data_IF_372947718139
#
_entry.id   IF_372947718139
#
_cell.length_a   1.000
_cell.length_b   1.000
_cell.length_c   1.000
_cell.angle_alpha   90.00
_cell.angle_beta   90.00
_cell.angle_gamma   90.00
#
_symmetry.space_group_name_H-M   'P 1'
#
loop_
_entity.id
_entity.type
_entity.pdbx_description
1 polymer ?
#
# COMPACT_ATOMS: atom_id res chain seq x y z
N UNK A 1 -13.91 16.13 71.75
CA UNK A 1 -12.73 16.07 71.87
C UNK A 1 -12.04 14.73 71.55
N UNK A 2 -10.84 14.40 71.20
CA UNK A 2 -10.12 15.75 69.92
C UNK A 2 -9.66 15.19 68.58
N UNK A 3 -9.86 15.35 67.92
CA UNK A 3 -8.98 15.63 66.17
C UNK A 3 -8.03 15.79 67.07
N UNK A 4 -6.99 15.24 66.74
CA UNK A 4 -5.65 15.71 65.49
C UNK A 4 -5.21 15.20 64.52
N UNK A 5 -5.27 15.24 63.58
CA UNK A 5 -4.46 16.33 62.24
C UNK A 5 -3.32 16.32 62.71
N UNK A 6 -2.31 15.53 62.07
CA UNK A 6 -1.27 15.66 61.30
C UNK A 6 -0.78 14.95 59.85
N UNK A 7 -1.87 15.53 58.88
CA UNK A 7 -1.42 15.03 57.67
C UNK A 7 -0.95 16.10 57.44
N UNK A 8 0.45 16.67 57.40
CA UNK A 8 1.22 18.04 56.73
C UNK A 8 1.71 17.29 55.46
N UNK A 9 0.38 18.40 54.44
CA UNK A 9 0.98 18.24 53.06
C UNK A 9 2.04 18.83 52.80
N UNK A 10 3.10 17.80 52.03
CA UNK A 10 4.14 18.03 51.49
C UNK A 10 3.53 18.36 50.01
N UNK A 11 3.05 19.70 50.00
CA UNK A 11 3.02 20.22 49.14
C UNK A 11 4.23 21.32 48.77
N UNK A 12 5.19 21.57 47.89
CA UNK A 12 6.01 22.20 47.22
C UNK A 12 7.46 21.84 47.44
N UNK A 13 8.02 20.91 46.67
CA UNK A 13 8.72 21.18 45.73
C UNK A 13 9.28 20.04 44.90
N UNK A 14 8.40 20.42 43.31
CA UNK A 14 8.73 19.74 42.74
C UNK A 14 10.13 19.98 42.00
N UNK A 15 11.03 18.93 41.94
CA UNK A 15 12.17 18.65 42.41
C UNK A 15 12.80 19.62 40.81
N UNK A 16 13.14 21.17 40.42
CA UNK A 16 12.92 21.51 39.24
C UNK A 16 13.96 20.75 38.19
N UNK A 17 13.22 19.17 37.43
CA UNK A 17 14.18 18.47 36.15
C UNK A 17 14.94 19.89 35.61
N UNK A 18 15.99 18.95 35.84
CA UNK A 18 17.26 19.78 35.07
C UNK A 18 17.02 18.92 33.46
N UNK A 19 16.25 19.78 32.35
CA UNK A 19 15.88 19.56 31.32
C UNK A 19 17.71 19.21 30.70
N UNK A 20 18.56 19.99 30.95
CA UNK A 20 20.04 20.24 29.81
C UNK A 20 20.57 18.99 30.55
N UNK A 21 20.81 18.46 31.48
CA UNK A 21 20.89 17.08 31.76
C UNK A 21 20.94 16.02 30.97
N UNK A 22 21.90 15.48 30.08
CA UNK A 22 21.89 13.96 29.30
C UNK A 22 21.14 12.95 29.44
N UNK A 23 20.92 12.68 30.42
CA UNK A 23 20.23 11.26 31.57
C UNK A 23 19.05 11.47 31.83
N UNK A 24 18.25 12.84 31.56
CA UNK A 24 16.82 13.25 32.07
C UNK A 24 16.73 13.14 30.26
N UNK A 25 17.06 13.82 29.24
CA UNK A 25 17.02 13.53 28.13
C UNK A 25 16.96 11.76 27.90
N UNK A 26 17.89 11.30 27.86
CA UNK A 26 17.74 9.61 27.99
C UNK A 26 16.38 9.18 28.47
N UNK A 27 15.94 9.14 29.68
CA UNK A 27 15.09 8.49 30.07
C UNK A 27 13.55 8.92 29.44
N UNK A 28 13.46 10.30 29.01
CA UNK A 28 12.43 10.75 28.45
C UNK A 28 12.42 10.14 26.77
N UNK A 29 13.85 9.77 26.44
CA UNK A 29 13.68 9.56 25.01
C UNK A 29 12.95 7.38 25.04
N UNK A 30 13.55 7.30 26.33
CA UNK A 30 13.38 5.54 26.55
C UNK A 30 11.41 5.32 27.07
N UNK A 31 11.82 6.93 27.92
CA UNK A 31 9.75 6.60 28.11
C UNK A 31 8.93 6.37 26.75
N UNK A 32 8.97 7.43 26.04
CA UNK A 32 8.41 7.23 24.61
C UNK A 32 8.26 6.36 23.80
N UNK A 33 9.59 5.55 23.79
CA UNK A 33 9.60 4.22 23.14
C UNK A 33 9.22 3.45 23.66
N UNK A 34 9.09 3.27 25.27
CA UNK A 34 8.45 2.23 25.58
C UNK A 34 6.59 2.78 25.40
N UNK A 35 6.03 3.81 25.69
CA UNK A 35 4.94 4.17 25.48
C UNK A 35 4.39 3.65 24.05
N UNK A 36 5.73 4.08 23.00
CA UNK A 36 5.13 3.69 21.41
C UNK A 36 4.82 2.11 20.98
N UNK A 37 5.54 1.49 21.74
CA UNK A 37 5.80 -0.17 21.90
C UNK A 37 4.73 -0.59 22.31
N UNK A 38 4.32 -0.24 23.28
CA UNK A 38 3.11 -0.91 24.37
C UNK A 38 1.55 0.21 24.15
N UNK A 39 1.34 1.40 23.33
CA UNK A 39 0.60 1.78 23.13
C UNK A 39 -0.15 2.54 24.18
N UNK A 40 0.35 2.76 25.21
CA UNK A 40 0.10 3.90 26.14
C UNK A 40 -0.65 4.69 26.17
N UNK A 41 -2.20 5.15 25.90
CA UNK A 41 -2.55 6.25 25.21
C UNK A 41 -2.58 7.19 26.23
N UNK A 42 -2.93 7.13 27.70
CA UNK A 42 -3.34 7.58 29.13
C UNK A 42 -1.92 8.52 29.11
N UNK A 43 -1.02 7.80 29.50
CA UNK A 43 0.65 8.18 29.82
C UNK A 43 1.44 8.80 28.61
N UNK A 44 1.02 8.67 27.30
CA UNK A 44 1.22 9.67 26.62
C UNK A 44 0.54 10.82 26.34
N UNK A 45 -0.76 11.24 26.55
CA UNK A 45 -1.12 11.85 26.90
C UNK A 45 -0.83 12.93 28.39
N UNK A 46 -0.63 12.53 29.21
CA UNK A 46 0.22 12.94 30.42
C UNK A 46 1.24 13.85 30.01
N UNK A 47 2.19 13.31 29.01
CA UNK A 47 3.37 13.39 28.46
C UNK A 47 3.17 14.67 27.75
N UNK A 48 2.44 14.34 27.12
CA UNK A 48 2.10 15.64 25.62
C UNK A 48 1.49 16.96 26.32
N UNK A 49 0.67 16.98 27.74
CA UNK A 49 0.45 17.92 28.28
C UNK A 49 1.50 18.27 29.17
N UNK A 50 2.70 17.59 30.06
CA UNK A 50 3.51 18.24 31.14
C UNK A 50 4.27 18.54 30.49
N UNK A 51 5.08 17.64 29.22
CA UNK A 51 6.33 18.46 28.76
C UNK A 51 6.11 19.52 28.02
N UNK A 52 5.48 20.34 27.56
CA UNK A 52 5.20 21.36 26.68
C UNK A 52 5.87 22.31 28.00
N UNK A 53 4.73 22.12 29.26
CA UNK A 53 4.43 23.34 30.32
C UNK A 53 6.45 23.17 30.89
N UNK A 54 6.73 21.81 30.97
CA UNK A 54 8.03 22.08 31.55
C UNK A 54 9.26 22.61 30.77
N UNK A 55 8.89 22.70 29.23
CA UNK A 55 9.88 23.28 28.43
C UNK A 55 9.72 24.72 28.63
N UNK A 56 8.55 25.42 28.31
CA UNK A 56 8.16 26.55 28.43
C UNK A 56 8.41 27.67 29.91
N UNK A 57 8.49 26.76 31.04
CA UNK A 57 9.35 26.75 32.67
C UNK A 57 11.04 27.33 32.37
N UNK A 58 11.16 26.68 31.51
CA UNK A 58 13.26 26.50 31.25
C UNK A 58 13.30 27.34 30.26
N UNK A 59 13.16 28.84 29.74
CA UNK A 59 13.46 29.75 29.24
C UNK A 59 14.55 29.72 28.81
N UNK A 60 15.88 29.33 29.55
CA UNK A 60 17.49 29.23 28.89
C UNK A 60 17.82 28.11 28.50
N UNK A 61 16.83 26.79 28.11
CA UNK A 61 16.80 25.83 27.22
C UNK A 61 17.56 25.51 25.74
N UNK A 62 16.63 26.64 25.61
CA UNK A 62 16.69 27.34 23.70
C UNK A 62 18.53 27.69 23.66
N UNK A 63 18.74 28.34 24.67
CA UNK A 63 20.69 29.16 24.89
C UNK A 63 21.31 27.78 25.41
N UNK A 64 21.59 27.16 26.46
CA UNK A 64 22.44 26.30 26.79
C UNK A 64 22.38 24.91 26.59
N UNK A 65 21.15 24.41 25.64
CA UNK A 65 21.06 23.44 24.94
C UNK A 65 20.36 22.90 23.61
N UNK A 66 20.09 23.83 22.72
CA UNK A 66 19.22 23.87 21.93
C UNK A 66 19.00 22.47 21.22
N UNK A 67 20.12 21.56 21.11
CA UNK A 67 19.80 20.31 20.63
C UNK A 67 18.68 19.55 21.26
N UNK A 68 18.75 19.62 22.64
CA UNK A 68 18.24 19.27 23.78
C UNK A 68 16.65 19.25 23.51
N UNK A 69 16.45 20.72 23.42
CA UNK A 69 15.14 21.21 23.52
C UNK A 69 14.70 20.51 22.03
N UNK A 70 14.90 20.50 20.74
CA UNK A 70 14.77 19.60 19.71
C UNK A 70 14.65 18.35 20.15
N UNK A 71 15.65 17.44 20.52
CA UNK A 71 14.82 16.51 20.90
C UNK A 71 13.57 16.08 21.32
N UNK A 72 13.23 17.05 22.99
CA UNK A 72 11.96 17.11 23.76
C UNK A 72 11.04 17.83 22.72
N UNK A 73 10.75 18.41 22.11
CA UNK A 73 10.08 19.13 20.92
C UNK A 73 9.56 17.70 20.37
N UNK A 74 10.11 16.94 19.79
CA UNK A 74 10.22 15.53 18.70
C UNK A 74 9.59 14.36 19.74
N UNK A 75 9.59 14.14 21.19
CA UNK A 75 8.97 13.49 22.31
C UNK A 75 7.84 13.81 21.94
N UNK A 76 7.76 15.00 22.24
CA UNK A 76 5.92 15.86 22.42
C UNK A 76 5.56 15.73 21.52
N UNK A 77 6.00 15.54 20.14
CA UNK A 77 5.45 14.99 18.59
C UNK A 77 4.89 13.95 18.66
N UNK A 78 5.89 13.11 19.29
CA UNK A 78 5.37 11.24 19.10
C UNK A 78 4.61 11.37 20.24
N UNK A 79 4.16 11.70 21.10
CA UNK A 79 3.43 11.46 22.10
C UNK A 79 1.78 12.50 21.51
N UNK A 80 1.95 13.45 21.24
CA UNK A 80 0.77 13.90 20.07
C UNK A 80 0.40 12.59 18.97
N UNK A 81 0.83 11.97 18.72
CA UNK A 81 0.90 10.94 17.30
C UNK A 81 0.35 9.86 17.85
N UNK A 82 0.83 9.23 19.60
CA UNK A 82 -0.37 7.90 20.40
C UNK A 82 -1.28 8.37 20.47
N UNK A 83 -1.73 9.99 20.86
CA UNK A 83 -2.93 10.20 21.41
C UNK A 83 -3.80 10.81 20.46
N UNK A 84 -3.83 10.84 19.54
CA UNK A 84 -4.62 11.35 18.19
C UNK A 84 -5.88 11.25 18.33
N UNK A 85 -6.76 10.27 19.13
CA UNK A 85 -8.08 10.08 19.27
C UNK A 85 -8.78 11.48 20.28
N UNK A 86 -7.53 11.78 21.63
CA UNK A 86 -7.99 12.70 22.29
C UNK A 86 -8.04 14.17 21.85
N UNK A 87 -7.42 14.59 20.72
CA UNK A 87 -6.96 15.72 19.96
C UNK A 87 -8.30 16.50 19.96
N UNK A 88 -8.30 17.92 19.05
CA UNK A 88 -9.46 18.34 17.77
C UNK A 88 -9.06 18.33 16.81
N UNK A 89 -9.73 17.70 15.54
CA UNK A 89 -9.70 17.76 14.64
C UNK A 89 -8.77 18.51 13.95
N UNK A 90 -8.49 20.00 14.79
CA UNK A 90 -7.86 21.04 14.19
C UNK A 90 -6.26 20.93 14.52
N UNK A 91 -6.11 20.59 15.69
CA UNK A 91 -5.12 19.78 16.44
C UNK A 91 -4.45 18.60 15.85
N UNK A 92 -5.10 17.83 15.28
CA UNK A 92 -5.01 16.75 14.08
C UNK A 92 -3.97 17.32 12.79
N UNK A 93 -5.00 17.64 11.87
CA UNK A 93 -4.63 18.55 10.90
C UNK A 93 -3.34 19.31 10.89
N UNK A 94 -3.06 20.17 12.08
CA UNK A 94 -2.15 20.53 11.79
C UNK A 94 -0.96 19.99 11.85
N UNK A 95 -1.21 18.65 12.72
CA UNK A 95 0.35 17.71 12.97
C UNK A 95 0.28 17.09 11.68
N UNK A 96 -0.28 16.66 11.20
CA UNK A 96 -0.11 15.98 10.26
C UNK A 96 0.36 17.08 9.02
N UNK A 97 0.36 18.31 8.92
CA UNK A 97 0.30 19.17 7.78
C UNK A 97 1.95 19.63 8.34
N UNK A 98 2.54 19.70 9.10
CA UNK A 98 3.65 20.26 9.75
C UNK A 98 4.60 19.23 10.90
N UNK A 99 4.15 17.70 10.95
CA UNK A 99 4.76 17.15 11.62
C UNK A 99 4.85 15.56 11.39
N UNK A 100 4.09 15.16 10.24
CA UNK A 100 4.12 13.84 9.64
C UNK A 100 5.47 13.15 9.27
N UNK A 101 6.31 13.91 9.19
CA UNK A 101 7.38 12.96 8.88
C UNK A 101 7.87 12.16 10.02
N UNK A 102 7.76 12.84 11.85
CA UNK A 102 8.39 12.68 12.46
C UNK A 102 7.64 11.23 12.89
N UNK A 103 6.66 10.68 12.67
CA UNK A 103 5.65 9.65 12.82
C UNK A 103 5.86 8.73 12.03
N UNK A 104 6.56 9.06 10.87
CA UNK A 104 7.06 8.04 9.45
C UNK A 104 8.06 8.00 9.64
N UNK A 105 8.72 8.05 10.63
CA UNK A 105 10.33 7.07 10.37
C UNK A 105 10.43 6.37 11.94
N UNK A 106 8.93 6.21 12.55
CA UNK A 106 9.08 5.28 13.99
C UNK A 106 8.22 4.28 13.60
N UNK A 107 9.13 3.06 13.87
CA UNK A 107 8.28 1.89 13.35
C UNK A 107 7.28 1.15 14.28
N UNK A 108 7.37 1.76 15.82
CA UNK A 108 6.43 1.41 16.38
C UNK A 108 5.47 2.02 16.81
N UNK A 109 5.28 2.72 15.69
CA UNK A 109 4.15 3.69 15.90
C UNK A 109 3.17 3.16 14.57
N UNK A 110 1.85 2.65 14.76
CA UNK A 110 0.99 2.21 13.44
C UNK A 110 0.00 3.22 13.44
N UNK A 111 0.41 4.14 12.54
CA UNK A 111 0.07 5.56 12.20
C UNK A 111 -1.73 5.06 11.74
N UNK A 112 -1.87 4.50 10.83
CA UNK A 112 -3.33 4.26 10.35
C UNK A 112 -3.92 3.86 11.61
N UNK A 113 -3.67 3.37 11.91
CA UNK A 113 -4.81 2.92 13.17
C UNK A 113 -5.16 3.70 14.31
N UNK A 114 -4.22 4.46 14.49
CA UNK A 114 -3.88 5.96 15.11
C UNK A 114 -5.26 7.21 14.36
N UNK A 115 -4.74 7.19 13.31
CA UNK A 115 -5.46 7.98 12.63
C UNK A 115 -6.87 7.39 12.56
N UNK A 116 -7.33 5.78 12.23
CA UNK A 116 -8.91 5.48 12.43
C UNK A 116 -9.43 5.46 14.12
N UNK A 117 -8.71 5.56 14.76
CA UNK A 117 -9.15 5.56 16.60
C UNK A 117 -9.78 7.12 16.14
N UNK A 118 -8.90 8.13 15.95
CA UNK A 118 -9.41 9.77 15.73
C UNK A 118 -10.29 9.66 14.76
N UNK A 119 -10.85 8.94 13.67
CA UNK A 119 -11.84 9.02 13.21
C UNK A 119 -13.16 8.66 13.56
N UNK A 120 -12.75 7.53 13.80
CA UNK A 120 -14.10 6.66 14.94
C UNK A 120 -14.52 7.90 16.11
N UNK A 121 -13.54 8.58 16.59
CA UNK A 121 -14.06 9.78 17.40
C UNK A 121 -15.24 10.75 17.12
N UNK A 122 -15.61 10.47 15.56
CA UNK A 122 -16.44 11.78 14.72
C UNK A 122 -17.75 10.48 14.46
N UNK A 123 -18.84 10.92 15.06
CA UNK A 123 -19.80 9.73 15.39
C UNK A 123 -20.63 9.77 14.16
N UNK A 124 -20.58 11.08 13.02
CA UNK A 124 -21.91 10.80 12.12
C UNK A 124 -20.47 10.42 11.20
N UNK A 125 -20.99 9.81 10.19
CA UNK A 125 -19.79 9.05 9.23
C UNK A 125 -19.49 10.01 7.97
N UNK A 126 -20.58 10.78 7.19
CA UNK A 126 -20.93 11.93 6.76
C UNK A 126 -19.16 13.01 7.09
N UNK A 127 -19.44 13.56 8.73
CA UNK A 127 -18.39 14.26 8.41
C UNK A 127 -17.12 13.82 9.50
N UNK A 128 -16.71 11.88 9.00
CA UNK A 128 -15.42 11.76 9.27
C UNK A 128 -15.38 12.18 7.41
N UNK A 129 -15.46 11.78 6.29
CA UNK A 129 -14.99 11.83 4.97
C UNK A 129 -14.93 13.35 4.99
N UNK A 130 -15.40 14.66 5.62
CA UNK A 130 -15.06 15.85 5.78
C UNK A 130 -13.70 15.54 6.26
N UNK A 131 -13.52 15.10 7.73
CA UNK A 131 -12.17 15.35 8.11
C UNK A 131 -11.04 14.46 7.77
N UNK A 132 -11.53 13.48 6.62
CA UNK A 132 -10.72 12.56 5.61
C UNK A 132 -10.12 13.62 5.02
N UNK A 133 -11.05 14.41 4.30
CA UNK A 133 -10.47 15.28 3.25
C UNK A 133 -9.53 16.24 3.53
N UNK A 134 -9.81 16.87 4.84
CA UNK A 134 -8.86 18.08 5.17
C UNK A 134 -7.65 17.30 5.79
N UNK A 135 -7.56 16.15 6.45
CA UNK A 135 -5.94 15.52 6.20
C UNK A 135 -5.68 15.14 5.00
N UNK A 136 -5.99 14.98 3.95
CA UNK A 136 -5.69 14.99 2.56
C UNK A 136 -4.93 16.05 2.11
N UNK A 137 -5.98 17.53 2.53
CA UNK A 137 -5.40 18.49 1.95
C UNK A 137 -4.06 19.13 2.72
N UNK A 138 -4.20 18.68 4.03
CA UNK A 138 -2.78 19.04 4.93
C UNK A 138 -1.67 17.96 4.43
N UNK A 139 -1.76 16.83 4.44
CA UNK A 139 -0.51 15.87 4.12
C UNK A 139 -0.37 16.67 2.50
N UNK A 140 -1.07 17.10 1.44
CA UNK A 140 -0.51 18.12 -0.14
C UNK A 140 0.43 19.54 0.41
N UNK A 141 -0.42 20.25 1.90
CA UNK A 141 0.38 21.42 1.71
C UNK A 141 1.88 21.36 2.70
N UNK A 142 1.90 19.92 3.49
CA UNK A 142 2.99 19.34 4.20
C UNK A 142 4.18 19.70 3.65
N UNK A 143 5.44 20.49 3.92
CA UNK A 143 6.64 20.75 2.75
C UNK A 143 8.28 20.35 4.11
N UNK A 144 7.23 19.24 4.40
CA UNK A 144 8.47 18.50 5.27
C UNK A 144 9.23 17.54 4.33
N UNK A 145 10.59 17.43 4.75
CA UNK A 145 11.39 16.53 3.69
C UNK A 145 11.19 15.29 3.94
N UNK A 146 11.06 13.75 3.00
CA UNK A 146 10.87 12.29 3.34
C UNK A 146 11.57 12.01 3.23
N UNK A 147 12.49 11.94 2.17
CA UNK A 147 13.74 11.39 1.37
C UNK A 147 15.05 12.34 1.12
N UNK A 148 15.59 11.58 0.82
CA UNK A 148 17.27 12.58 0.68
C UNK A 148 17.91 13.25 -0.86
N UNK A 149 16.98 12.30 -1.93
CA UNK A 149 16.91 12.75 -3.29
C UNK A 149 15.85 13.51 -3.75
N UNK A 150 15.88 14.96 -4.32
CA UNK A 150 14.81 15.27 -5.27
C UNK A 150 14.45 14.63 -6.28
N UNK A 151 12.72 14.89 -6.32
CA UNK A 151 12.24 14.24 -7.15
C UNK A 151 11.99 15.14 -8.53
N UNK A 152 11.63 14.16 -9.70
CA UNK A 152 11.03 15.07 -10.81
C UNK A 152 9.33 14.95 -10.51
N UNK A 153 8.79 15.88 -11.03
CA UNK A 153 7.27 15.60 -10.82
C UNK A 153 7.13 17.17 -12.23
N UNK A 154 5.98 16.83 -12.82
CA UNK A 154 5.75 18.12 -13.74
C UNK A 154 7.06 18.20 -14.61
N UNK A 155 8.14 17.51 -15.03
CA UNK A 155 9.41 17.63 -15.44
C UNK A 155 10.34 18.11 -14.97
N UNK A 156 9.71 18.48 -13.74
CA UNK A 156 10.58 20.04 -12.85
C UNK A 156 11.22 19.24 -11.60
N UNK A 157 12.28 18.95 -11.79
CA UNK A 157 13.00 19.22 -10.07
C UNK A 157 12.48 19.49 -9.06
N UNK A 158 11.99 19.07 -8.06
CA UNK A 158 11.34 19.84 -6.80
C UNK A 158 11.96 19.08 -5.20
N UNK A 159 11.30 19.48 -4.94
CA UNK A 159 12.45 19.38 -3.15
C UNK A 159 11.45 17.83 -3.00
N UNK A 160 11.98 16.72 -2.24
CA UNK A 160 11.59 15.80 -1.82
C UNK A 160 10.27 15.80 -0.74
N UNK A 161 9.79 17.06 -0.50
CA UNK A 161 8.40 17.04 0.39
C UNK A 161 7.34 16.06 0.81
N UNK A 162 6.62 16.00 1.31
CA UNK A 162 5.49 14.69 1.56
C UNK A 162 4.24 15.54 0.78
N UNK A 163 4.32 17.00 0.58
CA UNK A 163 3.80 17.47 -0.09
C UNK A 163 3.74 16.83 -1.93
N UNK A 164 4.97 16.94 -2.43
CA UNK A 164 5.50 16.62 -3.51
C UNK A 164 5.90 15.37 -3.72
N UNK A 165 5.50 14.47 -3.01
CA UNK A 165 5.25 12.32 -3.11
C UNK A 165 3.70 12.80 -3.60
N UNK A 166 2.96 12.78 -2.73
CA UNK A 166 1.85 12.89 -2.89
C UNK A 166 1.33 13.31 -4.19
N UNK A 167 1.65 14.52 -4.67
CA UNK A 167 1.40 15.26 -5.94
C UNK A 167 2.11 14.37 -7.02
N UNK A 168 3.14 14.15 -7.09
CA UNK A 168 3.76 12.55 -7.53
C UNK A 168 2.68 11.19 -7.71
N UNK A 169 2.67 11.06 -7.00
CA UNK A 169 1.71 9.72 -6.63
C UNK A 169 0.31 10.12 -7.62
N UNK A 170 -0.22 10.68 -7.43
CA UNK A 170 -1.36 11.61 -8.00
C UNK A 170 -1.93 11.61 -9.49
N UNK A 171 0.12 12.01 -9.88
CA UNK A 171 0.45 12.26 -11.27
C UNK A 171 0.03 10.73 -12.11
N UNK A 172 0.62 9.66 -11.68
CA UNK A 172 1.17 8.62 -12.14
C UNK A 172 0.34 7.52 -11.45
N UNK A 173 -0.86 7.79 -10.63
CA UNK A 173 -2.00 6.70 -10.38
C UNK A 173 -3.31 7.44 -10.62
N UNK A 174 -3.67 9.04 -10.31
CA UNK A 174 -4.93 9.66 -10.40
C UNK A 174 -5.11 10.09 -8.95
N UNK A 175 -6.32 10.83 -8.81
CA UNK A 175 -6.37 11.34 -7.68
C UNK A 175 -7.68 10.80 -7.17
N UNK A 176 -8.44 9.84 -8.10
CA UNK A 176 -9.45 8.86 -7.39
C UNK A 176 -8.25 7.63 -6.69
N UNK A 177 -9.32 7.01 -5.75
CA UNK A 177 -9.45 5.78 -4.94
C UNK A 177 -8.85 4.70 -6.30
N UNK A 178 -7.39 4.58 -5.92
CA UNK A 178 -6.22 3.91 -6.62
C UNK A 178 -7.03 2.41 -6.55
N UNK A 179 -6.57 1.32 -7.58
CA UNK A 179 -6.64 -0.27 -7.48
C UNK A 179 -5.29 -0.56 -7.10
N UNK A 180 -5.14 -0.96 -6.07
CA UNK A 180 -4.10 -1.71 -5.48
C UNK A 180 -2.70 -2.35 -6.31
N UNK A 181 -3.31 -2.81 -7.26
CA UNK A 181 -2.04 -2.79 -8.20
C UNK A 181 -1.38 -1.53 -8.90
N UNK A 182 -2.09 -0.31 -9.48
CA UNK A 182 -1.55 0.88 -9.65
C UNK A 182 -0.43 1.31 -8.43
N UNK A 183 -0.80 1.59 -7.27
CA UNK A 183 -0.16 1.57 -6.24
C UNK A 183 0.89 1.07 -6.20
N UNK A 184 1.08 -0.53 -6.43
CA UNK A 184 1.88 -1.24 -6.67
C UNK A 184 2.74 -1.17 -7.72
N UNK A 185 2.47 -0.35 -8.56
CA UNK A 185 3.32 -0.31 -10.00
C UNK A 185 3.76 1.33 -9.56
N UNK A 186 3.25 1.86 -9.16
CA UNK A 186 4.22 2.83 -8.85
C UNK A 186 5.62 2.94 -7.78
N UNK A 187 4.75 2.11 -6.74
CA UNK A 187 6.25 2.32 -5.84
C UNK A 187 7.19 1.51 -6.39
N UNK A 188 7.00 0.51 -7.52
CA UNK A 188 7.97 -0.18 -8.27
C UNK A 188 8.49 0.37 -9.72
N UNK A 189 7.88 1.08 -10.25
CA UNK A 189 8.08 1.14 -11.87
C UNK A 189 8.10 2.96 -11.84
N UNK A 190 8.18 3.83 -10.99
CA UNK A 190 8.04 5.13 -10.89
C UNK A 190 9.32 5.53 -11.29
N UNK A 191 10.28 6.30 -11.62
CA UNK A 191 11.48 6.62 -12.17
C UNK A 191 11.91 7.41 -10.58
N UNK A 192 10.88 7.87 -9.80
CA UNK A 192 11.41 8.56 -9.02
C UNK A 192 11.97 7.44 -7.33
N UNK A 193 10.70 6.72 -7.67
CA UNK A 193 11.01 5.48 -6.78
C UNK A 193 11.92 4.60 -6.70
N UNK A 194 12.15 4.18 -7.65
CA UNK A 194 13.51 3.47 -8.30
C UNK A 194 14.73 3.85 -7.77
N UNK A 195 14.97 5.21 -7.69
CA UNK A 195 16.10 5.60 -6.94
C UNK A 195 16.30 5.68 -5.01
N UNK A 196 15.43 5.38 -4.74
CA UNK A 196 15.42 5.42 -3.32
C UNK A 196 16.08 4.02 -2.42
N UNK A 197 16.41 4.48 -1.20
CA UNK A 197 16.89 3.52 -0.43
C UNK A 197 15.83 2.14 0.47
N UNK A 198 16.31 1.27 0.64
CA UNK A 198 14.95 0.64 1.55
C UNK A 198 14.02 1.24 2.73
N UNK A 199 14.94 1.95 3.33
CA UNK A 199 14.07 2.83 4.30
C UNK A 199 13.01 3.98 3.84
N UNK A 200 13.54 4.53 2.79
CA UNK A 200 12.81 5.58 2.32
C UNK A 200 11.89 5.22 1.36
N UNK A 201 11.72 4.13 1.00
CA UNK A 201 10.54 3.48 0.10
C UNK A 201 9.49 3.02 0.95
N UNK A 202 9.93 2.33 2.37
CA UNK A 202 8.76 2.28 3.47
C UNK A 202 8.37 3.39 4.25
N UNK A 203 9.08 4.29 3.85
CA UNK A 203 8.29 5.56 4.82
C UNK A 203 7.08 5.95 3.25
N UNK A 204 8.03 5.93 2.53
CA UNK A 204 6.52 6.26 1.10
C UNK A 204 5.51 5.68 0.62
N UNK A 205 5.53 4.40 0.49
CA UNK A 205 4.82 3.47 0.55
C UNK A 205 3.64 3.36 2.13
N UNK A 206 4.30 3.31 3.53
CA UNK A 206 3.50 4.20 4.52
C UNK A 206 2.56 5.42 3.90
N UNK A 207 3.61 6.62 3.52
CA UNK A 207 2.41 7.61 3.16
C UNK A 207 1.55 7.42 2.43
N UNK A 208 1.83 7.31 1.10
CA UNK A 208 0.43 6.15 0.12
C UNK A 208 -0.52 5.36 1.17
N UNK A 209 -0.08 4.50 1.73
CA UNK A 209 -1.49 3.80 1.71
C UNK A 209 -2.08 4.27 3.37
N UNK A 210 -1.88 5.23 3.82
CA UNK A 210 -2.84 6.40 4.69
C UNK A 210 -2.88 7.34 4.00
N UNK A 211 -2.62 7.78 2.81
CA UNK A 211 -3.39 8.59 1.75
C UNK A 211 -4.41 8.08 0.90
N UNK A 212 -4.18 7.16 0.53
CA UNK A 212 -5.05 5.92 -0.13
C UNK A 212 -6.41 5.21 0.41
N UNK A 213 -5.88 5.05 2.03
CA UNK A 213 -7.45 4.72 3.26
C UNK A 213 -8.23 6.15 3.53
N UNK A 214 -7.64 7.35 3.50
CA UNK A 214 -8.16 8.64 3.71
C UNK A 214 -9.37 8.84 2.69
N UNK A 215 -8.90 7.91 1.26
CA UNK A 215 -10.03 8.51 -0.20
C UNK A 215 -11.36 7.59 0.04
N UNK A 216 -11.29 6.52 1.12
CA UNK A 216 -12.03 5.61 1.19
C UNK A 216 -13.04 6.44 1.89
N UNK A 217 -14.29 6.15 1.47
CA UNK A 217 -15.36 6.79 2.20
C UNK A 217 -16.35 6.17 3.22
N UNK A 218 -16.87 6.55 4.31
CA UNK A 218 -16.76 5.88 6.05
C UNK A 218 -18.45 5.67 5.82
N UNK A 219 -19.03 6.13 4.66
CA UNK A 219 -20.28 5.18 4.39
C UNK A 219 -20.27 4.12 3.69
N UNK A 220 -19.14 3.72 2.84
CA UNK A 220 -18.78 1.63 2.16
C UNK A 220 -18.50 1.64 3.11
N UNK A 221 -18.81 -0.29 3.73
CA UNK A 221 -18.48 -1.12 3.77
C UNK A 221 -16.56 -1.39 3.81
N UNK A 222 -16.10 -0.82 2.93
CA UNK A 222 -14.72 -0.84 2.17
C UNK A 222 -14.04 0.12 3.26
N UNK A 223 -14.35 1.39 3.61
CA UNK A 223 -13.76 2.29 4.31
C UNK A 223 -14.34 2.54 5.55
N UNK A 224 -14.99 1.88 6.27
CA UNK A 224 -15.96 1.94 7.63
C UNK A 224 -14.64 1.42 8.61
N UNK A 225 -14.34 2.33 9.78
CA UNK A 225 -13.53 2.04 10.77
C UNK A 225 -13.90 1.54 11.41
N UNK A 226 -14.89 0.73 12.38
CA UNK A 226 -15.25 -0.17 12.70
C UNK A 226 -15.39 -1.59 11.74
N UNK A 227 -15.83 -2.73 13.18
CA UNK A 227 -15.76 -3.44 12.83
C UNK A 227 -16.74 -3.99 13.08
N UNK A 228 -17.90 -4.66 12.05
CA UNK A 228 -19.53 -4.98 12.59
C UNK A 228 -19.27 -5.86 12.04
N UNK A 229 -19.87 -7.06 13.54
CA UNK A 229 -20.16 -8.00 13.80
C UNK A 229 -21.35 -8.15 12.63
N UNK A 230 -21.29 -9.63 12.14
CA UNK A 230 -22.23 -10.32 11.77
C UNK A 230 -22.68 -11.93 11.98
N UNK A 231 -23.80 -11.69 12.02
CA UNK A 231 -24.46 -13.85 12.31
C UNK A 231 -24.92 -14.01 11.12
N UNK A 232 -24.59 -14.83 10.44
CA UNK A 232 -25.28 -16.22 9.64
C UNK A 232 -25.06 -17.86 9.87
N UNK A 233 -25.86 -18.49 9.59
CA UNK A 233 -25.38 -19.70 9.84
C UNK A 233 -25.14 -20.47 10.85
N UNK A 234 -25.39 -19.59 12.18
CA UNK A 234 -24.75 -20.27 13.32
C UNK A 234 -23.45 -19.40 13.60
N UNK A 235 -22.73 -18.86 12.84
CA UNK A 235 -21.41 -18.68 12.69
C UNK A 235 -21.34 -17.04 12.91
N UNK A 236 -20.21 -16.31 13.52
CA UNK A 236 -19.95 -15.29 14.22
C UNK A 236 -18.76 -14.78 13.03
N UNK A 237 -19.08 -13.64 12.30
CA UNK A 237 -18.73 -12.97 11.39
C UNK A 237 -18.10 -11.40 11.80
N UNK A 238 -17.28 -11.37 11.10
CA UNK A 238 -16.93 -9.30 11.40
C UNK A 238 -16.69 -8.93 9.76
N UNK A 239 -17.55 -7.93 9.80
CA UNK A 239 -16.89 -7.30 8.24
C UNK A 239 -15.87 -6.00 8.70
N UNK A 240 -14.92 -6.35 8.00
CA UNK A 240 -13.84 -5.77 8.46
C UNK A 240 -13.23 -4.68 6.57
N UNK A 241 -13.15 -3.45 6.59
CA UNK A 241 -12.42 -2.97 5.29
C UNK A 241 -12.86 -3.93 4.34
N UNK A 242 -14.61 -4.17 4.19
CA UNK A 242 -15.33 -4.46 3.18
C UNK A 242 -14.76 -5.89 2.83
N UNK A 243 -14.32 -6.57 4.11
CA UNK A 243 -14.00 -8.56 3.80
C UNK A 243 -14.99 -9.20 5.01
N UNK A 244 -15.64 -10.13 4.74
CA UNK A 244 -16.46 -10.85 5.43
C UNK A 244 -15.33 -11.83 6.02
N UNK A 245 -14.85 -11.70 7.39
CA UNK A 245 -14.02 -12.38 8.22
C UNK A 245 -14.67 -13.46 9.23
N UNK A 246 -14.85 -14.88 9.34
CA UNK A 246 -15.25 -15.90 10.09
C UNK A 246 -14.50 -15.52 11.71
N UNK A 247 -14.96 -15.24 13.06
CA UNK A 247 -14.38 -14.94 13.82
C UNK A 247 -14.10 -16.48 13.92
N UNK A 248 -12.51 -17.26 14.21
CA UNK A 248 -11.87 -18.36 14.56
C UNK A 248 -12.73 -18.56 15.91
N UNK A 249 -12.65 -19.06 16.78
CA UNK A 249 -12.65 -19.41 18.42
C UNK A 249 -11.47 -19.63 19.14
N UNK A 250 -10.92 -18.52 19.74
CA UNK A 250 -9.56 -18.16 20.35
C UNK A 250 -9.41 -19.72 21.21
N UNK A 251 -8.42 -19.94 21.08
CA UNK A 251 -7.72 -21.32 21.25
C UNK A 251 -7.48 -21.16 23.34
N UNK A 252 -7.78 -20.08 23.42
CA UNK A 252 -6.58 -19.59 24.96
C UNK A 252 -8.54 -19.65 25.74
N UNK A 253 -9.93 -19.10 24.93
CA UNK A 253 -10.86 -19.06 25.42
C UNK A 253 -11.18 -19.92 25.69
N UNK A 254 -11.11 -21.36 24.43
CA UNK A 254 -11.73 -22.48 24.27
C UNK A 254 -11.02 -23.32 25.49
N UNK A 255 -9.79 -23.46 25.63
CA UNK A 255 -9.25 -24.08 26.88
C UNK A 255 -10.08 -23.76 27.99
N UNK A 256 -10.15 -22.12 28.58
CA UNK A 256 -10.49 -22.00 29.61
C UNK A 256 -11.76 -22.32 29.88
N UNK A 257 -13.01 -22.72 28.45
CA UNK A 257 -14.51 -22.90 28.60
C UNK A 257 -13.76 -24.24 28.97
N UNK A 258 -13.28 -24.95 28.32
CA UNK A 258 -12.90 -26.81 28.98
C UNK A 258 -12.61 -26.73 30.02
N UNK A 259 -12.07 -25.76 30.92
CA UNK A 259 -11.49 -25.91 32.31
C UNK A 259 -10.07 -26.56 32.59
N UNK A 260 -9.19 -26.07 31.46
CA UNK A 260 -7.95 -26.84 31.23
C UNK A 260 -7.18 -25.04 31.65
N UNK A 261 -6.42 -25.42 32.31
CA UNK A 261 -5.27 -24.10 33.02
C UNK A 261 -4.51 -23.70 31.76
N UNK A 262 -4.66 -22.19 31.80
CA UNK A 262 -3.86 -21.27 30.76
C UNK A 262 -2.23 -22.04 30.71
N UNK A 263 -1.55 -22.16 31.86
CA UNK A 263 0.04 -22.93 32.00
C UNK A 263 0.14 -24.22 31.06
N UNK A 264 -1.13 -24.71 31.28
CA UNK A 264 -1.11 -26.17 30.05
C UNK A 264 -1.31 -26.17 28.54
N UNK A 265 -1.63 -25.23 28.14
CA UNK A 265 -2.08 -24.32 26.60
C UNK A 265 -0.16 -24.44 26.05
N UNK A 266 0.37 -25.58 25.78
CA UNK A 266 1.67 -25.16 24.86
C UNK A 266 1.59 -24.30 23.94
N UNK A 267 0.67 -22.80 24.44
CA UNK A 267 1.23 -22.09 23.65
C UNK A 267 2.78 -22.10 22.78
N UNK A 268 3.11 -21.46 21.62
CA UNK A 268 4.65 -21.93 20.93
C UNK A 268 5.14 -20.79 22.04
N UNK A 269 5.64 -21.29 23.07
CA UNK A 269 6.57 -19.99 24.18
C UNK A 269 7.39 -19.06 23.81
N UNK A 270 7.56 -19.52 22.45
CA UNK A 270 9.14 -18.91 21.94
C UNK A 270 8.33 -17.62 21.07
N UNK A 271 6.76 -18.10 20.20
CA UNK A 271 7.07 -17.17 19.23
C UNK A 271 5.18 -16.26 20.53
N UNK A 272 5.87 -15.00 20.64
CA UNK A 272 5.28 -13.85 21.27
C UNK A 272 3.27 -14.43 21.13
N UNK A 273 2.26 -14.36 21.44
CA UNK A 273 1.13 -14.65 21.17
C UNK A 273 1.04 -12.77 21.54
N UNK A 274 1.43 -12.34 19.72
CA UNK A 274 1.39 -11.16 18.97
C UNK A 274 -0.75 -11.49 19.25
N UNK A 275 -1.34 -10.51 19.91
CA UNK A 275 -2.55 -10.40 19.57
C UNK A 275 -2.53 -10.19 17.91
N UNK A 276 -3.66 -10.43 17.13
CA UNK A 276 -3.76 -10.54 15.50
C UNK A 276 -3.88 -8.43 15.53
N UNK A 277 -2.87 -7.89 16.52
CA UNK A 277 -2.83 -7.13 15.47
C UNK A 277 -2.32 -7.70 13.88
N UNK A 278 -3.63 -7.16 13.12
CA UNK A 278 -2.84 -7.63 11.94
C UNK A 278 -2.01 -6.95 11.67
N UNK A 279 -0.66 -7.02 12.09
CA UNK A 279 0.66 -6.30 11.69
C UNK A 279 0.53 -5.82 10.20
N UNK A 280 0.97 -4.45 10.32
CA UNK A 280 1.47 -4.04 8.85
C UNK A 280 2.17 -5.44 7.97
N UNK A 281 3.46 -5.98 9.25
CA UNK A 281 3.78 -6.46 7.88
C UNK A 281 3.26 -8.25 7.57
N UNK A 282 2.12 -8.21 7.98
CA UNK A 282 1.18 -9.25 7.54
C UNK A 282 0.35 -8.85 6.00
N UNK A 283 0.04 -7.75 5.91
CA UNK A 283 -0.36 -6.85 4.97
C UNK A 283 0.61 -6.68 3.70
N UNK A 284 1.66 -6.23 4.29
CA UNK A 284 2.90 -5.44 3.77
C UNK A 284 3.35 -7.18 3.19
N UNK A 285 3.60 -8.42 3.96
CA UNK A 285 3.75 -9.64 3.02
C UNK A 285 3.11 -10.34 1.75
N UNK A 286 1.37 -9.77 2.52
CA UNK A 286 0.78 -10.21 1.48
C UNK A 286 1.02 -9.43 -0.48
N UNK A 287 1.09 -7.99 -0.19
CA UNK A 287 1.74 -6.77 -0.84
C UNK A 287 2.71 -7.22 -1.66
N UNK A 288 4.04 -7.17 -1.08
CA UNK A 288 5.15 -7.85 -1.41
C UNK A 288 5.11 -9.26 -1.92
N UNK A 289 4.67 -10.13 -1.56
CA UNK A 289 3.89 -11.39 -2.16
C UNK A 289 3.49 -11.33 -3.64
N UNK A 290 2.49 -10.06 -3.45
CA UNK A 290 2.00 -9.88 -4.71
C UNK A 290 2.74 -9.20 -5.84
N UNK A 291 3.64 -8.58 -5.01
CA UNK A 291 4.70 -7.56 -6.00
C UNK A 291 5.55 -8.92 -6.74
N UNK A 292 6.18 -9.52 -5.98
CA UNK A 292 7.17 -10.28 -6.39
C UNK A 292 6.44 -11.62 -7.43
N UNK A 293 5.37 -12.08 -6.67
CA UNK A 293 4.78 -12.34 -8.04
C UNK A 293 4.01 -12.32 -9.21
N UNK A 294 4.33 -10.89 -9.06
CA UNK A 294 3.70 -10.12 -10.23
C UNK A 294 5.19 -9.65 -11.13
N UNK A 295 5.86 -9.51 -10.57
CA UNK A 295 7.40 -9.20 -11.23
C UNK A 295 7.93 -10.32 -11.99
N UNK A 296 8.05 -11.62 -11.25
CA UNK A 296 8.31 -12.95 -11.75
C UNK A 296 9.82 -13.11 -11.44
N UNK A 297 10.56 -14.16 -12.55
CA UNK A 297 11.55 -14.27 -12.16
C UNK A 297 12.56 -12.41 -12.33
N UNK A 298 12.75 -11.94 -12.35
CA UNK A 298 14.52 -11.01 -12.10
C UNK A 298 15.06 -10.94 -13.30
N UNK A 299 15.66 -12.30 -13.46
CA UNK A 299 16.49 -12.33 -14.55
C UNK A 299 15.78 -12.21 -15.94
N UNK A 300 14.58 -13.08 -15.97
CA UNK A 300 13.66 -12.66 -17.09
C UNK A 300 13.34 -11.67 -17.31
N UNK A 301 13.06 -11.07 -16.54
CA UNK A 301 12.21 -9.24 -16.44
C UNK A 301 13.38 -8.54 -17.12
N UNK A 302 14.49 -8.71 -16.66
CA UNK A 302 15.69 -7.90 -17.03
C UNK A 302 15.92 -8.24 -18.58
N UNK A 303 15.96 -9.45 -19.12
CA UNK A 303 15.93 -10.20 -20.26
C UNK A 303 14.83 -9.72 -21.54
N UNK A 304 14.04 -9.63 -20.86
CA UNK A 304 12.66 -9.08 -21.83
C UNK A 304 13.03 -7.58 -21.76
N UNK A 305 12.98 -6.85 -20.53
CA UNK A 305 13.34 -5.08 -20.93
C UNK A 305 14.35 -5.04 -21.80
N UNK A 306 15.53 -5.93 -21.85
CA UNK A 306 16.61 -5.57 -23.10
C UNK A 306 16.25 -5.77 -24.36
N UNK A 307 15.25 -7.08 -24.37
CA UNK A 307 15.08 -7.49 -25.95
C UNK A 307 13.83 -6.42 -26.32
N UNK A 308 13.27 -5.97 -25.22
CA UNK A 308 12.25 -5.06 -25.94
C UNK A 308 13.13 -3.13 -25.92
N UNK A 309 14.30 -3.16 -25.28
CA UNK A 309 14.93 -1.69 -25.85
C UNK A 309 15.65 -2.06 -26.95
N UNK A 310 15.92 -3.00 -27.34
CA UNK A 310 16.96 -3.67 -28.60
C UNK A 310 15.57 -3.59 -29.73
N UNK A 311 14.24 -3.95 -29.88
CA UNK A 311 13.52 -3.65 -30.41
C UNK A 311 13.16 -2.28 -30.75
N UNK A 312 13.05 -1.75 -29.82
CA UNK A 312 12.67 -0.36 -30.04
C UNK A 312 13.60 0.46 -30.54
N UNK A 313 14.38 0.49 -30.10
CA UNK A 313 15.67 0.73 -31.02
C UNK A 313 15.55 0.35 -32.31
N UNK A 314 15.37 -0.69 -32.99
CA UNK A 314 15.63 -1.02 -34.84
C UNK A 314 14.70 -1.16 -34.83
N UNK A 315 13.27 -0.93 -34.26
CA UNK A 315 11.87 -0.78 -35.02
C UNK A 315 11.17 0.35 -34.33
N UNK A 316 11.27 1.26 -34.04
CA UNK A 316 10.73 2.61 -33.28
C UNK A 316 9.45 2.78 -33.35
N UNK A 317 9.20 3.04 -34.34
CA UNK A 317 7.97 3.48 -35.36
C UNK A 317 7.52 2.38 -36.14
N UNK A 318 8.10 1.47 -37.13
CA UNK A 318 7.63 0.68 -38.05
C UNK A 318 6.85 -0.74 -37.51
N UNK A 319 5.77 -0.63 -37.92
CA UNK A 319 4.81 -1.65 -37.08
C UNK A 319 4.63 -2.91 -37.60
N UNK A 320 4.98 -2.97 -39.08
CA UNK A 320 5.09 -3.72 -40.06
C UNK A 320 6.08 -4.72 -39.82
N UNK A 321 7.57 -4.24 -39.01
CA UNK A 321 8.62 -4.72 -38.85
C UNK A 321 8.41 -5.27 -37.55
N UNK A 322 7.20 -5.19 -36.60
CA UNK A 322 7.46 -5.36 -34.96
C UNK A 322 6.68 -6.55 -35.19
N UNK A 323 5.28 -6.20 -36.09
CA UNK A 323 4.81 -7.52 -36.42
C UNK A 323 5.51 -9.16 -37.41
N UNK A 324 6.51 -9.05 -37.99
CA UNK A 324 7.52 -9.62 -38.39
C UNK A 324 7.97 -10.36 -37.56
N UNK A 325 8.71 -9.45 -36.89
CA UNK A 325 9.76 -10.03 -35.37
C UNK A 325 8.88 -10.65 -34.41
N UNK A 326 7.94 -10.29 -34.10
CA UNK A 326 6.86 -11.06 -33.67
C UNK A 326 6.47 -12.62 -34.17
N UNK A 327 6.12 -12.68 -34.95
CA UNK A 327 6.12 -14.31 -35.67
C UNK A 327 7.57 -14.38 -35.69
N UNK A 328 8.43 -14.25 -36.14
CA UNK A 328 9.82 -15.07 -36.19
C UNK A 328 10.27 -15.13 -35.01
N UNK A 329 9.80 -14.80 -33.66
CA UNK A 329 10.10 -14.84 -32.03
C UNK A 329 9.31 -16.06 -31.18
N UNK A 330 7.95 -16.16 -32.32
CA UNK A 330 6.86 -17.13 -32.10
C UNK A 330 7.24 -18.41 -32.68
N UNK A 331 8.16 -18.17 -33.55
CA UNK A 331 8.17 -19.67 -34.86
C UNK A 331 9.71 -19.78 -34.13
N UNK A 332 10.64 -19.29 -33.46
CA UNK A 332 12.00 -19.47 -32.73
C UNK A 332 11.80 -19.83 -30.96
N UNK A 333 10.40 -20.01 -30.82
CA UNK A 333 10.05 -20.26 -29.37
C UNK A 333 10.98 -19.19 -28.71
N UNK A 334 11.20 -18.14 -29.11
CA UNK A 334 12.04 -17.30 -28.32
C UNK A 334 10.88 -16.45 -27.17
N UNK A 335 10.71 -17.14 -26.03
CA UNK A 335 9.65 -16.44 -24.83
C UNK A 335 9.77 -14.75 -24.56
N UNK A 336 11.13 -14.86 -24.41
CA UNK A 336 11.42 -13.13 -23.89
C UNK A 336 11.63 -12.30 -24.92
N UNK A 337 11.89 -12.72 -26.32
CA UNK A 337 11.69 -11.79 -27.51
C UNK A 337 10.16 -11.71 -27.91
N UNK A 338 9.25 -12.67 -27.49
CA UNK A 338 7.73 -12.68 -28.00
C UNK A 338 7.34 -11.84 -26.97
N UNK A 339 7.59 -11.58 -26.00
CA UNK A 339 6.58 -10.80 -24.53
C UNK A 339 7.30 -9.68 -24.98
N UNK A 340 8.72 -9.30 -25.23
CA UNK A 340 8.98 -7.50 -25.56
C UNK A 340 8.07 -7.08 -26.35
N UNK A 341 7.90 -8.11 -28.04
CA UNK A 341 6.85 -7.33 -29.05
C UNK A 341 5.49 -7.35 -28.54
N UNK A 342 5.13 -8.26 -27.66
CA UNK A 342 3.81 -7.86 -27.64
C UNK A 342 3.53 -6.75 -26.27
N UNK A 343 4.55 -6.53 -25.81
CA UNK A 343 4.32 -5.18 -24.62
C UNK A 343 4.51 -4.05 -25.51
N UNK A 344 5.34 -3.83 -26.20
CA UNK A 344 5.75 -3.51 -27.60
C UNK A 344 4.67 -2.60 -28.40
N UNK A 345 3.74 -3.98 -28.88
CA UNK A 345 2.28 -4.15 -29.64
C UNK A 345 1.71 -3.32 -28.91
N UNK A 346 1.05 -3.44 -28.00
CA UNK A 346 0.07 -3.29 -26.78
C UNK A 346 0.18 -1.51 -26.47
N UNK A 347 1.60 -1.18 -26.18
CA UNK A 347 2.08 0.42 -25.49
C UNK A 347 1.66 1.35 -27.31
N UNK A 348 2.01 0.30 -28.51
CA UNK A 348 1.84 1.67 -29.51
C UNK A 348 0.22 0.96 -29.89
N UNK A 349 -0.18 0.73 -29.42
CA UNK A 349 -1.56 0.44 -29.45
C UNK A 349 -2.20 -0.22 -30.64
N UNK A 350 -1.58 -1.15 -31.06
CA UNK A 350 -0.99 -1.95 -32.50
C UNK A 350 -1.66 -3.64 -32.16
N UNK A 351 -1.71 -4.35 -30.92
CA UNK A 351 -1.65 -5.63 -30.74
C UNK A 351 -3.38 -5.70 -31.30
N UNK A 352 -4.14 -4.79 -30.91
CA UNK A 352 -5.76 -4.90 -31.68
C UNK A 352 -5.62 -4.91 -32.97
N UNK A 353 -5.27 -4.15 -33.47
CA UNK A 353 -5.10 -3.56 -35.17
C UNK A 353 -4.59 -4.59 -35.51
N UNK A 354 -3.71 -5.40 -34.90
CA UNK A 354 -2.90 -6.57 -35.87
C UNK A 354 -3.94 -8.01 -35.73
N UNK A 355 -5.03 -7.87 -34.91
CA UNK A 355 -5.66 -9.00 -34.81
C UNK A 355 -6.92 -8.23 -35.73
N UNK A 356 -7.17 -7.40 -36.32
CA UNK A 356 -7.92 -7.04 -36.81
C UNK A 356 -7.49 -6.83 -38.60
N UNK A 357 -6.51 -6.32 -39.08
CA UNK A 357 -6.13 -6.12 -40.32
C UNK A 357 -4.80 -7.18 -40.84
N UNK A 358 -4.52 -7.85 -39.85
CA UNK A 358 -3.55 -8.99 -40.57
C UNK A 358 -4.65 -10.53 -41.39
N UNK A 359 -4.28 -10.39 -42.24
CA UNK A 359 -5.00 -11.19 -42.46
C UNK A 359 -4.21 -12.00 -43.16
N UNK A 360 -3.17 -12.87 -42.83
CA UNK A 360 -2.95 -13.90 -42.73
C UNK A 360 -3.20 -14.51 -40.70
N UNK A 361 -2.80 -13.65 -39.97
CA UNK A 361 -3.27 -14.16 -38.92
C UNK A 361 -4.68 -14.36 -38.94
N UNK A 362 -5.24 -13.65 -39.22
CA UNK A 362 -6.88 -13.16 -38.92
C UNK A 362 -7.50 -14.77 -39.68
N UNK A 363 -7.30 -15.79 -40.68
CA UNK A 363 -7.60 -16.34 -41.85
C UNK A 363 -6.90 -17.53 -40.85
N UNK A 364 -5.58 -17.63 -39.98
CA UNK A 364 -5.39 -18.39 -39.39
C UNK A 364 -6.18 -18.85 -38.20
N UNK A 365 -6.20 -17.96 -37.30
CA UNK A 365 -6.92 -17.86 -35.88
C UNK A 365 -8.67 -18.52 -36.11
N UNK A 366 -9.20 -17.81 -37.18
CA UNK A 366 -10.38 -18.40 -37.78
C UNK A 366 -10.40 -19.52 -37.78
N UNK A 367 -9.68 -20.27 -38.60
CA UNK A 367 -9.70 -21.92 -39.02
C UNK A 367 -9.61 -22.62 -38.22
N UNK A 368 -8.24 -21.95 -37.11
CA UNK A 368 -7.85 -23.08 -35.81
C UNK A 368 -9.00 -22.96 -34.68
N UNK A 369 -9.74 -21.67 -34.18
CA UNK A 369 -10.88 -21.26 -33.10
C UNK A 369 -11.99 -21.99 -33.87
N UNK A 370 -12.46 -22.06 -35.53
CA UNK A 370 -13.58 -22.43 -35.59
C UNK A 370 -13.59 -24.91 -35.67
N UNK A 371 -12.36 -25.16 -35.77
CA UNK A 371 -11.56 -26.46 -35.73
C UNK A 371 -11.80 -26.52 -33.77
N UNK A 372 -11.42 -25.85 -32.85
CA UNK A 372 -11.56 -26.09 -31.41
C UNK A 372 -12.59 -25.16 -30.88
N UNK A 373 -13.43 -24.12 -31.31
CA UNK A 373 -14.53 -23.89 -30.92
C UNK A 373 -15.75 -23.89 -31.20
N UNK A 374 -15.73 -23.47 -32.67
CA UNK A 374 -16.90 -24.08 -33.40
C UNK A 374 -17.49 -23.05 -34.18
N UNK A 375 -18.35 -23.09 -35.59
CA UNK A 375 -18.62 -22.01 -36.50
C UNK A 375 -19.02 -20.75 -35.79
N UNK A 376 -19.71 -21.22 -34.95
CA UNK A 376 -20.46 -19.69 -34.29
C UNK A 376 -19.41 -18.78 -33.51
N UNK A 377 -18.58 -19.42 -32.77
CA UNK A 377 -17.51 -19.00 -32.05
C UNK A 377 -16.90 -18.06 -33.44
N UNK A 378 -16.28 -18.82 -34.26
CA UNK A 378 -15.20 -18.05 -35.45
C UNK A 378 -15.89 -16.90 -36.06
N UNK A 379 -17.67 -16.89 -36.19
CA UNK A 379 -17.94 -15.95 -36.74
C UNK A 379 -17.88 -14.62 -36.06
N UNK A 380 -18.07 -14.72 -34.48
CA UNK A 380 -18.33 -13.76 -32.97
C UNK A 380 -16.66 -13.19 -33.62
N UNK A 381 -15.48 -13.88 -33.63
CA UNK A 381 -14.69 -13.64 -34.08
C UNK A 381 -14.10 -12.58 -35.07
N UNK A 382 -14.95 -12.84 -36.29
CA UNK A 382 -14.96 -12.17 -37.45
C UNK A 382 -15.35 -11.33 -37.89
N UNK A 383 -16.93 -10.87 -36.80
CA UNK A 383 -17.46 -9.71 -36.45
C UNK A 383 -16.18 -8.66 -35.68
N UNK A 384 -15.80 -9.24 -34.53
CA UNK A 384 -15.15 -8.37 -33.61
C UNK A 384 -13.88 -8.46 -32.93
N UNK A 385 -13.25 -8.68 -33.47
CA UNK A 385 -11.35 -9.50 -33.49
C UNK A 385 -11.07 -8.86 -31.99
N UNK A 386 -11.46 -7.89 -32.05
CA UNK A 386 -10.99 -7.26 -30.59
C UNK A 386 -11.61 -7.03 -29.63
N UNK A 387 -12.30 -7.98 -28.99
CA UNK A 387 -12.82 -8.08 -27.96
C UNK A 387 -12.36 -8.63 -27.26
N UNK A 388 -12.32 -8.42 -25.95
CA UNK A 388 -11.81 -8.92 -24.59
C UNK A 388 -11.15 -10.64 -24.67
N UNK A 389 -11.85 -11.41 -25.11
CA UNK A 389 -12.03 -13.18 -24.95
C UNK A 389 -11.25 -13.07 -25.92
N UNK A 390 -11.59 -12.94 -27.23
CA UNK A 390 -10.38 -12.85 -28.51
C UNK A 390 -9.13 -12.34 -28.55
N UNK A 391 -8.70 -11.43 -27.68
CA UNK A 391 -7.36 -10.91 -27.51
C UNK A 391 -7.07 -12.08 -26.28
N UNK A 392 -7.90 -12.39 -24.73
CA UNK A 392 -7.84 -13.49 -23.92
C UNK A 392 -7.06 -14.65 -24.89
N UNK A 393 -8.09 -15.46 -25.51
CA UNK A 393 -7.58 -16.35 -26.13
C UNK A 393 -6.31 -16.44 -27.29
N UNK A 394 -6.14 -15.06 -28.19
CA UNK A 394 -5.07 -15.18 -28.75
C UNK A 394 -3.98 -15.19 -27.96
N UNK A 395 -3.58 -14.34 -26.82
CA UNK A 395 -2.51 -14.43 -25.73
C UNK A 395 -2.25 -15.90 -25.31
N UNK A 396 -3.62 -16.46 -24.79
CA UNK A 396 -3.19 -17.61 -24.36
C UNK A 396 -2.50 -19.06 -25.14
N UNK A 397 -3.22 -18.89 -26.55
CA UNK A 397 -2.82 -19.48 -27.63
C UNK A 397 -0.95 -19.27 -27.79
N UNK A 398 -0.70 -18.45 -27.78
CA UNK A 398 0.79 -17.59 -28.05
C UNK A 398 1.71 -17.77 -26.95
N UNK A 399 1.32 -17.63 -25.73
CA UNK A 399 1.94 -18.09 -24.40
C UNK A 399 2.33 -19.44 -24.25
N UNK A 400 0.73 -20.10 -24.26
CA UNK A 400 0.16 -21.51 -23.37
C UNK A 400 0.26 -22.50 -24.59
N UNK A 401 0.37 -22.58 -25.51
CA UNK A 401 0.62 -23.34 -26.58
C UNK A 401 1.55 -23.43 -27.68
N UNK A 402 2.14 -22.35 -28.14
CA UNK A 402 3.23 -21.97 -28.82
C UNK A 402 4.74 -22.16 -27.81
N UNK A 403 4.35 -21.09 -27.30
CA UNK A 403 5.71 -20.94 -26.04
C UNK A 403 5.92 -21.97 -25.27
N UNK A 404 5.03 -22.89 -24.97
CA UNK A 404 4.56 -24.19 -24.00
C UNK A 404 5.28 -23.43 -22.37
N UNK A 405 4.68 -22.16 -22.29
CA UNK A 405 4.49 -21.41 -20.61
C UNK A 405 3.63 -21.91 -20.00
N UNK A 406 3.75 -22.81 -18.64
CA UNK A 406 3.03 -22.76 -17.67
C UNK A 406 1.64 -21.46 -17.68
N UNK A 407 0.45 -22.05 -17.31
CA UNK A 407 -0.59 -21.40 -17.40
C UNK A 407 -0.47 -20.14 -16.24
N UNK A 408 -0.32 -20.09 -15.65
CA UNK A 408 0.49 -18.97 -14.21
C UNK A 408 1.14 -18.37 -14.67
N UNK A 409 2.44 -18.56 -15.12
CA UNK A 409 3.02 -17.20 -16.04
C UNK A 409 2.42 -16.66 -17.16
N UNK A 410 1.44 -17.36 -18.05
CA UNK A 410 1.21 -16.54 -18.84
C UNK A 410 -0.04 -15.48 -18.71
N UNK A 411 -0.56 -16.22 -17.36
CA UNK A 411 -1.76 -15.40 -17.01
C UNK A 411 -1.25 -13.98 -16.20
N UNK A 412 -0.11 -14.07 -16.14
CA UNK A 412 0.59 -13.02 -14.88
C UNK A 412 0.97 -12.09 -16.01
N UNK A 413 1.94 -12.90 -17.37
CA UNK A 413 2.15 -12.03 -18.59
C UNK A 413 1.05 -10.94 -19.38
N UNK A 414 -0.78 -11.92 -19.27
CA UNK A 414 -1.61 -11.36 -19.92
C UNK A 414 -2.11 -10.43 -18.79
N UNK A 415 -1.80 -10.25 -17.46
CA UNK A 415 -2.28 -9.56 -16.34
C UNK A 415 -1.41 -7.89 -16.48
N UNK A 416 -0.15 -8.32 -17.10
CA UNK A 416 0.96 -7.16 -17.32
C UNK A 416 0.57 -6.18 -18.78
N UNK A 417 0.15 -6.84 -19.91
CA UNK A 417 -0.65 -6.38 -20.95
C UNK A 417 -1.77 -5.83 -20.63
N UNK A 418 -2.53 -6.41 -19.76
CA UNK A 418 -3.82 -5.54 -19.55
C UNK A 418 -3.41 -4.58 -18.57
N UNK A 419 -2.71 -4.03 -17.85
CA UNK A 419 -2.42 -3.14 -17.18
C UNK A 419 -1.92 -2.14 -18.24
N UNK A 420 -1.16 -2.27 -19.67
CA UNK A 420 -0.64 -1.63 -20.59
C UNK A 420 -1.71 -1.27 -21.32
N UNK A 421 -2.81 -1.83 -21.63
CA UNK A 421 -4.18 -1.39 -21.87
C UNK A 421 -5.17 -0.42 -21.19
N UNK A 422 -5.09 -0.73 -20.50
CA UNK A 422 -6.14 0.07 -19.46
C UNK A 422 -4.58 1.76 -18.93
N UNK A 423 -3.48 1.40 -18.83
CA UNK A 423 -2.86 3.15 -19.36
C UNK A 423 -3.68 3.57 -20.38
N UNK A 424 -3.25 2.70 -21.80
CA UNK A 424 -4.03 3.60 -22.45
C UNK A 424 -5.43 4.00 -23.00
N UNK A 425 -5.98 3.56 -21.84
CA UNK A 425 -7.56 3.63 -21.85
C UNK A 425 -8.50 3.29 -21.95
N UNK A 426 -8.22 1.61 -21.79
CA UNK A 426 -9.09 0.69 -22.30
C UNK A 426 -9.68 -0.46 -20.98
N UNK A 427 -10.39 0.18 -20.10
CA UNK A 427 -10.63 -0.31 -19.15
C UNK A 427 -11.10 -1.42 -18.57
N UNK A 428 -11.96 -1.95 -20.11
CA UNK A 428 -12.40 -3.42 -20.22
C UNK A 428 -11.52 -4.72 -19.55
N UNK A 429 -9.96 -4.03 -20.40
CA UNK A 429 -8.97 -5.03 -20.49
C UNK A 429 -8.65 -5.65 -18.98
N UNK A 430 -8.75 -4.78 -18.28
CA UNK A 430 -8.63 -4.75 -16.31
C UNK A 430 -9.23 -6.79 -16.24
N UNK A 431 -10.18 -7.59 -17.03
CA UNK A 431 -10.59 -8.32 -16.97
C UNK A 431 -9.81 -9.51 -17.63
N UNK A 432 -8.57 -9.49 -17.76
CA UNK A 432 -7.67 -10.07 -18.60
C UNK A 432 -7.64 -11.25 -17.99
N UNK A 433 -6.05 -10.92 -16.88
CA UNK A 433 -5.88 -12.32 -15.66
C UNK A 433 -6.14 -11.69 -14.31
N UNK A 434 -6.25 -12.25 -13.60
CA UNK A 434 -5.88 -11.82 -12.13
C UNK A 434 -4.77 -12.76 -11.24
N UNK A 435 -4.56 -12.49 -10.01
CA UNK A 435 -3.83 -12.86 -8.82
C UNK A 435 -4.89 -13.29 -8.01
N UNK A 436 -4.94 -15.15 -7.92
CA UNK A 436 -5.48 -15.47 -6.70
C UNK A 436 -4.43 -15.40 -5.65
N UNK A 437 -5.01 -14.65 -4.50
CA UNK A 437 -4.30 -14.82 -3.01
C UNK A 437 -4.32 -16.08 -2.65
N UNK A 438 -5.60 -17.01 -3.03
CA UNK A 438 -5.78 -18.45 -1.71
C UNK A 438 -4.81 -18.98 -2.25
N UNK A 439 -4.41 -19.65 -3.88
CA UNK A 439 -3.30 -20.40 -4.28
C UNK A 439 -1.71 -19.78 -4.61
N UNK A 440 -1.93 -18.61 -4.47
CA UNK A 440 -0.79 -17.47 -5.13
C UNK A 440 -0.69 -17.80 -6.29
N UNK A 441 -1.37 -17.76 -7.44
CA UNK A 441 -1.27 -18.01 -8.47
C UNK A 441 -1.69 -16.97 -9.85
N UNK A 442 -1.75 -16.66 -10.39
CA UNK A 442 -2.42 -15.96 -11.91
C UNK A 442 -3.02 -16.90 -12.26
N UNK A 443 -4.68 -16.21 -12.53
CA UNK A 443 -5.66 -16.82 -13.75
C UNK A 443 -6.29 -16.02 -14.80
N UNK A 444 -5.94 -16.89 -16.11
CA UNK A 444 -6.75 -16.20 -16.65
C UNK A 444 -8.42 -15.95 -16.04
N UNK A 445 -9.09 -14.65 -16.37
CA UNK A 445 -10.30 -14.68 -16.34
C UNK A 445 -10.93 -15.47 -17.06
N UNK A 446 -12.26 -16.52 -16.64
CA UNK A 446 -13.15 -17.03 -17.44
C UNK A 446 -13.94 -16.23 -18.48
N UNK A 447 -14.56 -17.32 -19.55
CA UNK A 447 -15.62 -16.59 -20.33
C UNK A 447 -16.88 -16.66 -19.67
#
# INVERSE_FOLDING_TARGET
>A
MMADKNITKNSDQIVLTDLANPQVLTKYSDYIKYLLKYDFINEANDLRVSLPILLEQKDNLSRIAPDFLSQYRHIAILAKFITLSVLSNREVIDLIENNLSEALVEPDLILTDKIKAKIVTIMIPADRDIFKRELREAMLRNNQLITSKNIVVDGVTREPTIGNWIKDYNKDVGAAQAEQINKIQYLTTSDNTKILVSQEKNKIETLINIYENLKKSSTTPEGAEEVVPYYQDNQHYVLREGKLELIKPDKILLSILEGKPVSEINIETGKKYEVPVIREEAIFSADRDILIAYQGDPKQAKAIAAEQDKLNKSFGGDLAKLRQEFFAAVQKKNVNRTIACLRLLTEKNDLENFLRQDEKLRQFLLVTWEKQYGADFAAQFRQNPTQIKFVRLFLRYILEERLTMPASEAARVGLQLANIFVKAGKKSYNKMAYFDVKDKLFHWFSD
#
